data_IF_176061705413
#
_entry.id   IF_176061705413
#
_cell.length_a   1.000
_cell.length_b   1.000
_cell.length_c   1.000
_cell.angle_alpha   90.00
_cell.angle_beta   90.00
_cell.angle_gamma   90.00
#
_symmetry.space_group_name_H-M   'P 1'
#
loop_
_entity.id
_entity.type
_entity.pdbx_description
1 polymer ?
#
# COMPACT_ATOMS: atom_id res chain seq x y z
N UNK A 1 4.93 -14.26 48.24
CA UNK A 1 5.54 -15.48 48.65
C UNK A 1 5.51 -16.39 47.30
N UNK A 2 4.68 -16.72 46.52
CA UNK A 2 4.67 -17.09 45.33
C UNK A 2 5.78 -16.95 44.33
N UNK A 3 6.00 -15.55 44.24
CA UNK A 3 7.52 -15.66 43.40
C UNK A 3 8.72 -15.83 43.84
N UNK A 4 8.80 -15.87 45.41
CA UNK A 4 9.98 -16.73 45.83
C UNK A 4 9.83 -18.03 45.81
N UNK A 5 9.34 -19.03 45.68
CA UNK A 5 8.60 -20.34 45.38
C UNK A 5 9.38 -20.37 43.52
N UNK A 6 8.70 -19.60 42.70
CA UNK A 6 8.84 -20.01 41.36
C UNK A 6 10.87 -19.62 40.95
N UNK A 7 11.23 -18.68 41.67
CA UNK A 7 12.79 -18.69 41.75
C UNK A 7 13.51 -19.27 42.52
N UNK A 8 13.35 -20.19 43.37
CA UNK A 8 13.71 -20.98 43.83
C UNK A 8 13.69 -22.41 43.41
N UNK A 9 11.94 -22.44 42.23
CA UNK A 9 12.51 -23.58 41.58
C UNK A 9 13.31 -23.93 39.74
N UNK A 10 13.41 -22.44 39.39
CA UNK A 10 14.71 -22.15 38.87
C UNK A 10 15.97 -22.18 38.89
N UNK A 11 16.29 -22.19 40.07
CA UNK A 11 17.69 -22.15 40.38
C UNK A 11 17.64 -23.76 41.14
N UNK A 12 16.91 -24.31 41.16
CA UNK A 12 17.39 -26.22 41.71
C UNK A 12 17.08 -27.04 39.86
N UNK A 13 16.79 -26.34 38.58
CA UNK A 13 16.64 -26.80 37.48
C UNK A 13 18.11 -26.87 36.75
N UNK A 14 18.80 -25.94 37.32
CA UNK A 14 20.02 -26.02 36.61
C UNK A 14 21.12 -27.04 36.76
N UNK A 15 20.57 -28.09 37.75
CA UNK A 15 21.82 -29.40 38.00
C UNK A 15 21.29 -30.46 37.58
N UNK A 16 21.40 -31.01 36.29
CA UNK A 16 21.33 -32.46 35.68
C UNK A 16 19.85 -33.03 36.04
N UNK A 17 18.69 -33.09 35.28
CA UNK A 17 18.13 -34.26 34.90
C UNK A 17 17.77 -34.04 33.43
N UNK A 18 18.42 -35.06 32.60
CA UNK A 18 17.46 -35.41 31.59
C UNK A 18 16.35 -36.38 31.72
N UNK A 19 15.10 -35.53 31.22
CA UNK A 19 14.15 -36.66 31.06
C UNK A 19 13.07 -36.05 30.36
N UNK A 20 12.56 -36.35 28.90
CA UNK A 20 12.01 -36.54 28.06
C UNK A 20 10.22 -36.45 28.25
N UNK A 21 9.86 -36.52 29.84
CA UNK A 21 8.60 -36.83 30.37
C UNK A 21 7.87 -35.84 31.12
N UNK A 22 8.49 -34.67 31.20
CA UNK A 22 8.23 -33.61 32.34
C UNK A 22 7.79 -32.20 30.93
N UNK A 23 7.80 -32.11 29.87
CA UNK A 23 7.72 -31.26 28.72
C UNK A 23 6.26 -31.45 28.40
N UNK A 24 5.06 -32.11 28.99
CA UNK A 24 4.28 -32.75 27.97
C UNK A 24 3.18 -32.30 29.31
N UNK A 25 2.95 -32.43 30.56
CA UNK A 25 2.18 -32.17 32.13
C UNK A 25 2.45 -30.65 32.21
N UNK A 26 3.22 -29.84 31.65
CA UNK A 26 3.09 -28.50 31.72
C UNK A 26 2.33 -27.52 30.79
N UNK A 27 1.85 -28.03 29.81
CA UNK A 27 1.48 -27.48 28.65
C UNK A 27 0.07 -26.94 28.69
N UNK A 28 -0.32 -28.05 29.94
CA UNK A 28 -2.19 -27.94 30.21
C UNK A 28 -2.47 -27.43 31.60
N UNK A 29 -1.54 -26.72 32.44
CA UNK A 29 -1.67 -26.38 33.36
C UNK A 29 -1.38 -24.54 33.59
N UNK A 30 -0.88 -23.96 32.70
CA UNK A 30 -0.77 -22.52 32.89
C UNK A 30 -1.07 -21.69 31.71
N UNK A 31 -2.39 -21.03 31.45
CA UNK A 31 -2.48 -20.34 30.49
C UNK A 31 -1.63 -18.91 30.38
N UNK A 32 -0.88 -19.14 29.05
CA UNK A 32 0.37 -18.72 29.17
C UNK A 32 0.42 -17.00 28.42
N UNK A 33 -0.95 -16.89 27.59
CA UNK A 33 -1.09 -14.88 28.13
C UNK A 33 -1.00 -14.02 28.98
N UNK A 34 -1.33 -14.76 30.45
CA UNK A 34 -1.00 -14.34 31.44
C UNK A 34 0.42 -13.89 31.93
N UNK A 35 0.80 -14.49 31.98
CA UNK A 35 2.32 -14.89 32.58
C UNK A 35 2.76 -14.00 32.01
N UNK A 36 3.01 -13.67 30.18
CA UNK A 36 3.52 -12.96 29.14
C UNK A 36 3.50 -11.00 29.45
N UNK A 37 2.10 -10.67 30.08
CA UNK A 37 1.69 -9.39 30.10
C UNK A 37 1.80 -8.89 31.33
N UNK A 38 2.04 -9.91 32.47
CA UNK A 38 2.91 -10.00 33.72
C UNK A 38 4.31 -9.41 34.15
N UNK A 39 5.03 -10.49 32.86
CA UNK A 39 6.35 -10.41 33.17
C UNK A 39 6.72 -8.70 31.98
N UNK A 40 5.97 -8.40 31.18
CA UNK A 40 6.12 -7.21 30.29
C UNK A 40 5.76 -6.04 31.53
N UNK A 41 4.72 -6.04 32.45
CA UNK A 41 4.34 -4.89 33.22
C UNK A 41 5.73 -4.86 34.54
N UNK A 42 5.99 -5.83 35.26
CA UNK A 42 7.51 -6.16 35.65
C UNK A 42 8.42 -5.58 34.95
N UNK A 43 9.18 -5.33 33.68
CA UNK A 43 9.99 -5.14 32.95
C UNK A 43 9.38 -3.07 32.71
N UNK A 44 8.44 -2.89 32.29
CA UNK A 44 8.06 -1.44 32.40
C UNK A 44 8.58 -0.83 33.76
N UNK A 45 8.45 -1.24 34.93
CA UNK A 45 8.71 -0.62 36.01
C UNK A 45 10.04 -0.90 36.51
N UNK A 46 11.30 -0.99 35.68
CA UNK A 46 12.19 -1.11 35.66
C UNK A 46 12.66 -1.67 36.95
N UNK A 47 11.92 -3.33 37.20
CA UNK A 47 12.45 -3.77 38.94
C UNK A 47 13.23 -5.17 38.02
N UNK A 48 13.45 -5.73 37.15
CA UNK A 48 13.70 -6.89 36.83
C UNK A 48 15.57 -6.61 36.17
N UNK A 49 16.86 -7.25 36.88
CA UNK A 49 17.96 -7.19 36.63
C UNK A 49 18.00 -7.79 35.23
N UNK A 50 18.53 -7.51 33.81
CA UNK A 50 18.58 -7.59 32.60
C UNK A 50 19.74 -8.33 32.26
N UNK A 51 20.14 -9.16 33.26
CA UNK A 51 21.32 -10.29 33.13
C UNK A 51 20.66 -11.74 33.56
N UNK A 52 19.05 -11.64 33.93
CA UNK A 52 18.32 -12.70 34.59
C UNK A 52 17.45 -13.66 33.10
N UNK A 53 17.46 -12.88 32.03
CA UNK A 53 17.00 -13.77 31.35
C UNK A 53 17.72 -14.90 30.72
N UNK A 54 17.54 -16.26 31.27
CA UNK A 54 17.48 -17.47 29.92
C UNK A 54 16.97 -16.98 28.78
N UNK A 55 17.91 -17.24 27.89
CA UNK A 55 17.42 -17.05 26.44
C UNK A 55 16.58 -17.98 25.69
N UNK A 56 16.16 -18.80 26.71
CA UNK A 56 14.99 -20.23 26.12
C UNK A 56 13.55 -20.07 26.71
N UNK A 57 13.37 -18.48 26.45
CA UNK A 57 11.66 -18.16 26.62
C UNK A 57 11.70 -16.87 25.77
N UNK A 58 12.12 -16.96 24.33
CA UNK A 58 11.36 -16.28 23.17
C UNK A 58 10.13 -17.14 23.25
N UNK A 59 9.21 -16.09 23.66
CA UNK A 59 7.51 -16.46 22.70
C UNK A 59 8.05 -15.66 21.51
N UNK A 60 8.16 -16.48 20.35
CA UNK A 60 7.79 -15.84 19.11
C UNK A 60 6.85 -14.91 19.27
N UNK A 61 7.17 -13.90 19.58
CA UNK A 61 5.97 -13.15 18.81
C UNK A 61 6.07 -13.33 16.99
N UNK A 62 4.97 -13.59 15.91
CA UNK A 62 4.55 -13.66 14.99
C UNK A 62 5.80 -12.51 14.14
N UNK A 63 6.23 -13.01 13.85
CA UNK A 63 7.45 -11.77 12.82
C UNK A 63 6.87 -11.27 11.74
N UNK A 64 7.03 -9.95 12.07
CA UNK A 64 6.43 -8.87 10.97
C UNK A 64 6.74 -9.53 9.85
N UNK A 65 5.79 -9.73 8.57
CA UNK A 65 6.30 -9.89 7.29
C UNK A 65 6.28 -9.09 6.26
N UNK A 66 7.09 -8.61 5.91
CA UNK A 66 6.74 -7.13 5.09
C UNK A 66 6.74 -7.55 3.21
N UNK A 67 6.67 -6.54 2.64
CA UNK A 67 6.65 -6.65 1.02
C UNK A 67 7.04 -5.55 0.27
N UNK A 68 8.21 -5.13 -0.38
CA UNK A 68 8.01 -4.46 -0.59
C UNK A 68 8.15 -4.38 -1.99
N UNK A 69 7.59 -3.34 -2.43
CA UNK A 69 7.14 -3.58 -3.91
C UNK A 69 7.93 -1.81 -4.89
N UNK A 70 8.87 -2.26 -5.90
CA UNK A 70 9.19 -1.60 -6.19
C UNK A 70 8.69 -1.25 -7.97
N UNK A 71 9.21 -0.10 -8.47
CA UNK A 71 8.99 -0.06 -10.00
C UNK A 71 10.12 0.62 -10.75
N UNK A 72 9.67 0.11 -12.16
CA UNK A 72 11.03 -0.04 -12.93
C UNK A 72 10.20 0.73 -14.94
N UNK A 73 11.13 1.07 -15.18
CA UNK A 73 10.91 1.28 -16.35
C UNK A 73 10.33 2.75 -16.84
N UNK A 74 9.11 3.20 -16.28
CA UNK A 74 8.11 4.29 -15.89
C UNK A 74 7.86 4.44 -14.67
N UNK A 75 7.41 5.45 -15.09
CA UNK A 75 5.97 6.00 -13.56
C UNK A 75 4.34 5.94 -14.02
N UNK A 76 4.20 6.05 -12.79
CA UNK A 76 2.34 5.27 -13.43
C UNK A 76 2.13 3.95 -13.84
N UNK A 77 3.13 3.20 -13.41
CA UNK A 77 2.93 1.52 -13.89
C UNK A 77 2.35 0.89 -12.90
N UNK A 78 1.42 1.28 -12.16
CA UNK A 78 0.62 0.93 -11.43
C UNK A 78 0.83 0.33 -10.26
N UNK A 79 1.91 0.80 -9.90
CA UNK A 79 2.45 0.00 -8.35
C UNK A 79 1.24 0.22 -7.53
N UNK A 80 0.76 1.27 -7.17
CA UNK A 80 -0.18 0.59 -6.07
C UNK A 80 -1.60 0.23 -6.13
N UNK A 81 -1.64 -0.15 -7.24
CA UNK A 81 -2.61 -0.79 -7.28
C UNK A 81 -2.60 -2.81 -8.19
N UNK A 82 -1.03 -2.73 -7.67
CA UNK A 82 -0.67 -3.95 -7.59
C UNK A 82 -0.06 -3.68 -5.73
N UNK A 83 0.10 -3.27 -5.07
CA UNK A 83 0.26 -3.24 -3.81
C UNK A 83 -1.41 -3.92 -2.82
N UNK A 84 -2.25 -2.67 -3.45
CA UNK A 84 -3.73 -2.98 -2.82
C UNK A 84 -3.90 -3.88 -3.15
N UNK A 85 -3.85 -4.68 -4.36
CA UNK A 85 -4.43 -5.80 -4.97
C UNK A 85 -3.73 -7.31 -4.17
N UNK A 86 -2.43 -6.91 -4.09
CA UNK A 86 -1.07 -7.80 -3.30
C UNK A 86 -2.25 -7.88 -1.65
N UNK A 87 -2.25 -6.79 -1.14
CA UNK A 87 -3.05 -6.85 0.14
C UNK A 87 -4.52 -7.03 0.47
N UNK A 88 -5.24 -7.12 -0.37
CA UNK A 88 -6.46 -7.49 -0.89
C UNK A 88 -6.60 -8.96 -0.46
N UNK A 89 -5.22 -9.74 -1.80
CA UNK A 89 -5.46 -11.38 -0.88
C UNK A 89 -4.76 -11.99 0.07
N UNK A 90 -4.10 -11.31 0.23
CA UNK A 90 -3.40 -11.80 1.83
C UNK A 90 -4.79 -11.36 2.87
N UNK A 91 -5.35 -10.33 2.77
CA UNK A 91 -6.60 -10.12 3.64
C UNK A 91 -7.60 -11.24 3.32
N UNK A 92 -7.67 -11.78 2.46
CA UNK A 92 -8.39 -13.05 2.00
C UNK A 92 -8.44 -14.04 2.61
N UNK A 93 -7.22 -14.23 2.72
CA UNK A 93 -6.33 -15.33 3.64
C UNK A 93 -6.54 -15.15 5.27
N UNK A 94 -7.75 -14.01 5.57
CA UNK A 94 -7.38 -13.79 7.29
C UNK A 94 -6.25 -13.44 8.10
N UNK A 95 -5.73 -12.33 7.05
CA UNK A 95 -4.42 -11.90 7.51
C UNK A 95 -4.54 -10.81 8.16
N UNK A 96 -3.82 -9.72 8.91
CA UNK A 96 -4.00 -8.52 9.04
C UNK A 96 -2.72 -7.91 8.23
N UNK A 97 -3.71 -7.07 7.55
CA UNK A 97 -2.35 -6.02 6.91
C UNK A 97 -2.32 -5.00 6.78
N UNK A 98 -1.06 -4.01 6.66
CA UNK A 98 -0.82 -2.63 6.71
C UNK A 98 -0.08 -2.38 5.64
N UNK A 99 -0.22 -0.95 5.24
CA UNK A 99 0.33 -0.64 3.91
C UNK A 99 1.16 0.54 4.50
N UNK A 100 2.25 0.87 3.29
CA UNK A 100 3.07 2.14 3.67
C UNK A 100 3.63 2.22 2.56
N UNK A 101 3.19 4.12 2.05
CA UNK A 101 3.69 4.50 1.11
C UNK A 101 4.99 5.16 1.03
N UNK A 102 5.74 5.15 -0.02
CA UNK A 102 7.03 5.95 -0.09
C UNK A 102 7.30 7.19 -0.98
N UNK A 103 7.13 8.06 -0.60
CA UNK A 103 7.70 8.76 -1.92
C UNK A 103 8.73 9.90 -1.51
N UNK A 104 9.71 9.44 -2.81
CA UNK A 104 11.21 10.03 -2.45
C UNK A 104 11.03 11.38 -2.92
N UNK A 105 10.13 12.49 -2.64
CA UNK A 105 10.34 13.99 -3.00
C UNK A 105 10.55 14.52 -1.55
N UNK A 106 10.84 15.91 -1.39
CA UNK A 106 11.55 16.23 -0.28
C UNK A 106 10.45 17.48 0.19
N UNK A 107 9.19 17.74 -0.16
CA UNK A 107 7.96 17.92 0.01
C UNK A 107 7.96 17.13 1.38
N UNK A 108 6.96 17.81 2.97
CA UNK A 108 6.70 17.00 4.44
C UNK A 108 5.58 16.19 3.85
N UNK A 109 4.47 16.61 3.15
CA UNK A 109 3.67 16.32 2.74
C UNK A 109 3.05 16.62 1.53
N UNK A 110 1.97 16.17 0.96
CA UNK A 110 1.13 16.38 -0.49
C UNK A 110 0.44 17.98 -0.12
N UNK A 111 0.36 18.58 0.84
CA UNK A 111 -0.47 20.18 0.64
C UNK A 111 -0.08 20.44 -0.17
N UNK A 112 1.30 20.80 -0.36
CA UNK A 112 1.17 22.05 -1.63
C UNK A 112 1.62 21.41 -2.79
N UNK A 113 0.95 20.39 -3.44
CA UNK A 113 1.40 19.84 -4.39
C UNK A 113 0.15 20.38 -5.87
N UNK A 114 0.22 20.33 -7.31
CA UNK A 114 -0.39 20.81 -7.81
C UNK A 114 -1.16 19.63 -8.17
N UNK A 115 -2.81 20.17 -8.63
CA UNK A 115 -4.04 18.55 -8.62
C UNK A 115 -3.01 18.22 -10.09
N UNK A 116 -2.55 19.14 -11.01
CA UNK A 116 -2.49 18.92 -12.13
C UNK A 116 -1.20 17.83 -12.82
N UNK A 117 -0.21 17.95 -11.53
CA UNK A 117 0.95 17.04 -11.44
C UNK A 117 0.64 15.54 -10.98
N UNK A 118 -0.16 15.94 -9.70
CA UNK A 118 0.15 14.46 -8.90
C UNK A 118 -1.78 14.28 -8.78
N UNK A 119 -2.34 14.60 -8.93
CA UNK A 119 -3.87 14.45 -8.54
C UNK A 119 -4.42 15.11 -7.27
N UNK A 120 -5.35 14.55 -7.05
CA UNK A 120 -5.97 14.94 -5.35
C UNK A 120 -4.87 14.43 -4.16
N UNK A 121 -4.99 15.82 -3.43
CA UNK A 121 -4.31 15.64 -1.84
C UNK A 121 -5.21 15.38 -0.72
N UNK A 122 -5.27 13.49 -1.00
CA UNK A 122 -5.90 12.73 0.03
C UNK A 122 -5.74 13.19 1.28
N UNK A 123 -6.76 13.93 2.24
CA UNK A 123 -6.75 13.37 3.55
C UNK A 123 -6.85 12.76 4.53
N UNK A 124 -6.47 12.05 5.14
CA UNK A 124 -6.89 10.93 6.26
C UNK A 124 -7.76 11.35 7.27
N UNK A 125 -7.93 10.46 7.85
CA UNK A 125 -8.84 10.88 9.18
C UNK A 125 -8.30 11.50 10.33
N UNK A 126 -6.69 11.71 10.33
CA UNK A 126 -6.12 12.27 11.41
C UNK A 126 -5.76 13.41 10.63
N UNK A 127 -6.23 14.12 9.61
CA UNK A 127 -5.66 15.26 9.57
C UNK A 127 -4.38 15.53 8.61
N UNK A 128 -3.63 14.23 8.09
CA UNK A 128 -2.78 13.91 6.92
C UNK A 128 -2.90 13.96 5.61
N UNK A 129 -2.38 14.93 5.33
CA UNK A 129 -2.18 15.80 3.59
C UNK A 129 -1.36 14.72 3.33
N UNK A 130 -1.88 13.60 1.98
CA UNK A 130 -1.25 12.40 1.53
C UNK A 130 -1.51 12.36 0.14
N UNK A 131 -0.52 11.48 -0.31
CA UNK A 131 -0.57 10.81 -2.03
C UNK A 131 -2.01 10.25 -1.91
N UNK A 132 -2.47 10.31 -3.09
CA UNK A 132 -4.11 9.75 -3.36
C UNK A 132 -3.91 8.54 -3.19
N UNK A 133 -2.76 7.89 -3.57
CA UNK A 133 -2.15 5.97 -3.46
C UNK A 133 -2.92 5.65 -2.02
N UNK A 134 -2.82 6.45 -0.63
CA UNK A 134 -3.20 5.80 0.28
C UNK A 134 -5.03 6.09 0.51
N UNK A 135 -5.42 6.58 -0.01
CA UNK A 135 -7.00 6.53 0.14
C UNK A 135 -7.39 5.28 -1.33
N UNK A 136 -6.42 4.61 -2.10
CA UNK A 136 -6.31 3.28 -2.64
C UNK A 136 -6.33 2.13 -1.79
N UNK A 137 -4.96 2.21 -0.85
CA UNK A 137 -4.83 0.99 -0.22
C UNK A 137 -5.96 0.85 0.98
N UNK A 138 -6.89 2.51 1.66
CA UNK A 138 -7.86 2.44 2.60
C UNK A 138 -8.97 1.42 1.57
N UNK A 139 -9.41 2.21 0.57
CA UNK A 139 -10.54 1.56 -0.20
C UNK A 139 -10.31 -0.14 -0.43
N UNK A 140 -9.33 -0.75 -0.68
CA UNK A 140 -8.93 -1.81 -1.12
C UNK A 140 -8.74 -3.23 0.10
N UNK A 141 -8.12 -2.22 0.40
CA UNK A 141 -8.02 -2.94 2.04
C UNK A 141 -8.89 -2.91 3.51
N UNK A 142 -9.89 -1.84 3.28
CA UNK A 142 -10.87 -1.33 4.43
C UNK A 142 -9.56 -1.30 5.60
N UNK A 143 -8.95 -0.33 5.93
CA UNK A 143 -8.33 -0.04 6.78
C UNK A 143 -8.36 1.24 6.75
N UNK A 144 -7.93 2.19 7.70
CA UNK A 144 -7.54 3.45 8.85
C UNK A 144 -6.33 3.76 8.62
N UNK A 145 -5.85 4.13 7.77
CA UNK A 145 -4.06 4.70 7.31
C UNK A 145 -3.74 5.99 8.20
N UNK A 146 -2.57 6.61 9.08
CA UNK A 146 -2.28 7.65 9.92
C UNK A 146 -1.07 8.39 8.88
N UNK A 147 -1.09 9.41 8.79
CA UNK A 147 -0.01 10.22 8.41
C UNK A 147 1.17 9.72 8.13
N UNK A 148 1.97 9.02 9.17
CA UNK A 148 2.80 7.97 9.30
C UNK A 148 2.84 7.50 8.28
N UNK A 149 2.02 6.15 7.82
CA UNK A 149 2.05 5.61 6.67
C UNK A 149 2.56 6.18 5.11
N UNK A 150 2.45 7.51 5.55
CA UNK A 150 3.31 8.21 3.80
C UNK A 150 4.63 8.80 4.62
N UNK A 151 5.93 8.28 4.08
CA UNK A 151 7.25 8.24 4.10
C UNK A 151 7.71 9.55 3.23
N UNK A 152 8.01 10.39 3.17
CA UNK A 152 8.90 11.15 2.09
C UNK A 152 10.38 11.48 2.67
N UNK A 153 10.93 12.11 1.46
CA UNK A 153 12.31 12.49 1.98
C UNK A 153 12.78 13.34 3.03
N UNK A 154 11.54 14.18 2.71
CA UNK A 154 11.40 16.10 3.72
C UNK A 154 10.82 15.12 4.92
N UNK A 155 9.90 14.31 5.67
CA UNK A 155 9.73 13.75 6.95
C UNK A 155 11.28 13.04 7.72
N UNK A 156 12.04 12.18 6.76
CA UNK A 156 12.90 11.78 7.19
C UNK A 156 14.33 12.63 7.16
N UNK A 157 14.50 13.26 6.48
CA UNK A 157 15.60 14.02 6.82
C UNK A 157 15.08 15.41 7.90
N UNK A 158 14.13 15.92 7.52
CA UNK A 158 13.58 16.51 9.14
C UNK A 158 13.66 16.15 10.09
N UNK A 159 13.51 14.62 10.27
CA UNK A 159 13.63 13.80 11.51
C UNK A 159 14.85 13.95 11.98
N UNK A 160 16.04 13.33 10.98
CA UNK A 160 17.41 13.13 11.39
C UNK A 160 17.60 14.67 11.66
N UNK A 161 17.42 15.55 11.20
CA UNK A 161 18.03 17.13 11.73
C UNK A 161 17.36 17.66 12.73
N UNK A 162 16.26 17.24 13.24
CA UNK A 162 15.73 17.61 14.36
C UNK A 162 16.53 16.73 16.01
N UNK A 163 16.94 15.65 15.70
CA UNK A 163 17.99 15.01 15.99
C UNK A 163 19.20 15.45 16.33
N UNK A 164 19.36 15.56 15.46
CA UNK A 164 21.08 16.52 15.27
C UNK A 164 21.01 17.13 16.60
N UNK A 165 20.26 18.21 15.96
CA UNK A 165 20.14 19.65 16.36
C UNK A 165 19.70 19.12 18.08
N UNK A 166 18.92 18.38 18.51
CA UNK A 166 18.91 18.14 19.81
C UNK A 166 19.88 17.67 20.57
N UNK A 167 21.03 16.85 19.57
CA UNK A 167 22.21 16.48 20.23
C UNK A 167 22.12 15.01 20.18
N UNK A 168 21.35 14.33 19.80
CA UNK A 168 21.16 12.62 19.47
C UNK A 168 22.32 12.13 19.01
N UNK A 169 23.26 12.54 18.47
CA UNK A 169 24.29 12.49 18.03
C UNK A 169 25.55 13.23 17.96
N UNK A 170 25.76 13.31 19.34
CA UNK A 170 26.79 14.25 19.62
C UNK A 170 28.24 13.51 19.47
N UNK A 171 28.83 14.31 18.97
CA UNK A 171 30.60 13.24 18.59
C UNK A 171 30.53 12.46 17.45
N UNK A 172 29.55 12.71 16.53
CA UNK A 172 29.53 11.83 15.33
C UNK A 172 29.50 12.86 14.25
N UNK A 173 29.70 12.08 13.04
CA UNK A 173 29.48 13.12 11.60
C UNK A 173 28.26 12.43 11.26
N UNK A 174 26.79 13.42 10.99
CA UNK A 174 25.86 13.01 10.67
C UNK A 174 25.78 12.37 9.25
N UNK A 175 25.30 11.10 8.66
CA UNK A 175 25.48 10.60 7.51
C UNK A 175 24.34 10.17 6.31
N UNK A 176 24.16 10.16 5.42
CA UNK A 176 23.23 9.04 4.95
C UNK A 176 23.08 7.93 5.24
N UNK A 177 23.81 7.14 5.23
CA UNK A 177 24.54 5.99 6.09
C UNK A 177 25.24 5.93 7.16
N UNK A 178 25.06 5.63 8.08
CA UNK A 178 23.62 5.11 8.61
C UNK A 178 22.58 5.93 9.21
N UNK A 179 22.63 7.06 9.55
CA UNK A 179 21.43 7.82 9.81
C UNK A 179 20.03 8.01 9.32
N UNK A 180 20.01 8.56 8.12
CA UNK A 180 19.11 8.45 7.77
C UNK A 180 18.72 7.24 6.69
N UNK A 181 19.16 6.11 6.45
CA UNK A 181 18.85 4.91 6.41
C UNK A 181 18.52 4.02 7.50
N UNK A 182 18.92 4.37 8.60
CA UNK A 182 18.34 3.83 10.36
C UNK A 182 16.90 4.12 10.35
N UNK A 183 16.95 5.46 9.61
CA UNK A 183 15.97 6.28 10.70
C UNK A 183 14.44 5.79 9.54
N UNK A 184 14.54 5.38 8.47
CA UNK A 184 13.88 5.23 7.06
C UNK A 184 13.11 3.78 7.94
N UNK A 185 14.14 2.96 8.01
CA UNK A 185 13.98 1.33 8.89
C UNK A 185 13.33 1.55 10.11
N UNK A 186 13.94 2.20 11.53
CA UNK A 186 13.07 2.25 12.41
C UNK A 186 11.57 2.91 11.99
N UNK A 187 11.54 3.76 11.31
CA UNK A 187 10.00 4.27 11.28
C UNK A 187 9.42 3.40 9.97
N UNK A 188 9.93 2.34 9.60
CA UNK A 188 8.99 1.42 8.50
C UNK A 188 8.80 0.28 9.94
N UNK A 189 9.70 0.02 11.13
CA UNK A 189 9.11 -1.08 11.77
C UNK A 189 8.19 -0.41 12.51
N UNK A 190 8.42 0.56 13.47
CA UNK A 190 7.03 1.26 14.29
C UNK A 190 6.22 1.42 13.49
N UNK A 191 5.90 2.08 12.44
CA UNK A 191 4.97 2.09 11.53
C UNK A 191 3.90 0.41 11.04
N UNK A 192 4.61 -0.27 10.91
CA UNK A 192 3.86 -1.64 10.41
C UNK A 192 3.00 -2.17 11.68
N UNK A 193 3.82 -1.94 13.11
CA UNK A 193 3.01 -2.43 14.08
C UNK A 193 2.01 -1.77 14.89
N UNK A 194 1.44 -0.25 14.29
CA UNK A 194 0.49 0.28 14.01
C UNK A 194 -0.90 -0.75 13.74
N UNK A 195 -1.98 -0.60 14.39
CA UNK A 195 -3.18 -1.09 14.29
C UNK A 195 -3.97 -0.12 13.58
N UNK A 196 -4.29 -0.77 11.96
CA UNK A 196 -5.29 -0.15 11.36
C UNK A 196 -6.47 -0.40 10.76
N UNK A 197 -7.36 -1.44 12.02
CA UNK A 197 -8.39 -2.04 11.56
C UNK A 197 -8.95 -1.42 13.14
N UNK A 198 -10.55 -1.64 13.00
CA UNK A 198 -11.33 -0.98 14.19
C UNK A 198 -11.37 -1.99 15.27
N UNK A 199 -10.80 -3.40 15.41
CA UNK A 199 -10.12 -4.61 15.82
C UNK A 199 -9.44 -4.60 17.04
N UNK A 200 -8.27 -3.53 16.64
CA UNK A 200 -7.20 -3.01 17.37
C UNK A 200 -5.87 -4.35 17.06
N UNK A 201 -6.39 -5.22 16.39
CA UNK A 201 -5.39 -6.07 15.56
C UNK A 201 -3.88 -5.97 14.81
N UNK A 202 -2.81 -5.94 15.90
CA UNK A 202 -1.92 -5.76 15.15
C UNK A 202 -1.41 -6.49 13.65
N UNK A 203 -0.92 -5.69 12.91
CA UNK A 203 -0.87 -6.35 11.63
C UNK A 203 0.11 -7.30 11.31
N UNK A 204 0.35 -7.97 10.60
CA UNK A 204 1.06 -9.33 10.59
C UNK A 204 1.85 -9.44 9.24
N UNK A 205 1.25 -8.39 8.21
CA UNK A 205 1.76 -8.36 6.87
C UNK A 205 1.85 -6.69 6.66
N UNK A 206 3.40 -6.06 6.46
CA UNK A 206 3.06 -4.80 5.97
C UNK A 206 3.78 -4.66 4.30
N UNK A 207 2.78 -4.12 3.51
CA UNK A 207 3.21 -3.82 2.16
C UNK A 207 3.31 -2.21 2.74
N UNK A 208 4.85 -2.57 1.76
CA UNK A 208 5.70 -0.95 1.37
C UNK A 208 5.50 -1.12 -0.36
N UNK A 209 5.28 0.28 -0.54
CA UNK A 209 5.40 0.73 -1.64
C UNK A 209 6.55 1.85 -1.95
N UNK A 210 7.42 1.72 -2.82
CA UNK A 210 8.41 2.76 -2.74
C UNK A 210 7.57 3.47 -4.34
N UNK A 211 7.72 4.71 -4.07
CA UNK A 211 7.51 5.72 -5.10
C UNK A 211 8.68 5.85 -6.08
N UNK A 212 9.00 6.80 -7.01
CA UNK A 212 9.37 6.55 -8.18
C UNK A 212 9.71 5.49 -9.13
N UNK A 213 11.01 5.39 -9.69
CA UNK A 213 11.41 4.59 -10.47
C UNK A 213 12.90 3.88 -10.02
N UNK A 214 13.17 2.83 -9.86
CA UNK A 214 14.68 2.27 -9.70
C UNK A 214 15.28 3.08 -10.70
N UNK A 215 16.28 3.10 -9.93
CA UNK A 215 17.87 4.27 -10.58
C UNK A 215 17.83 5.61 -10.34
N UNK A 216 16.37 6.34 -10.26
CA UNK A 216 16.65 7.71 -9.78
C UNK A 216 16.88 7.94 -8.64
N UNK A 217 17.64 9.07 -8.49
CA UNK A 217 18.52 9.92 -7.62
C UNK A 217 17.71 9.56 -5.97
N UNK A 218 16.61 10.16 -6.34
CA UNK A 218 15.76 10.76 -5.18
C UNK A 218 15.49 9.70 -4.44
N UNK A 219 15.30 8.26 -5.02
CA UNK A 219 14.83 6.78 -4.43
C UNK A 219 16.39 6.39 -4.07
N UNK A 220 17.35 6.63 -4.37
CA UNK A 220 18.46 5.90 -3.83
C UNK A 220 18.83 5.80 -2.05
N UNK A 221 18.55 6.45 -1.02
CA UNK A 221 18.44 6.69 0.22
C UNK A 221 17.55 5.69 0.86
N UNK A 222 16.53 5.32 -0.27
CA UNK A 222 15.40 4.08 0.09
C UNK A 222 15.47 2.88 0.04
N UNK A 223 16.06 2.73 -1.18
CA UNK A 223 17.24 1.48 -1.93
C UNK A 223 17.79 0.94 -0.72
N UNK A 224 18.71 1.80 -0.23
CA UNK A 224 20.12 1.82 0.33
C UNK A 224 19.17 0.73 1.71
N UNK A 225 18.12 2.12 2.33
CA UNK A 225 17.74 1.26 3.69
C UNK A 225 16.84 0.04 3.37
N UNK A 226 16.08 -0.31 2.72
CA UNK A 226 15.52 -1.44 2.00
C UNK A 226 16.67 -2.75 1.82
N UNK A 227 17.81 -2.43 1.17
CA UNK A 227 18.90 -3.04 1.45
C UNK A 227 19.50 -3.67 2.59
N UNK A 228 20.09 -2.78 3.37
CA UNK A 228 20.24 -3.22 4.78
C UNK A 228 19.16 -3.70 5.62
N UNK A 229 17.67 -3.57 5.40
CA UNK A 229 16.37 -3.87 5.83
C UNK A 229 16.35 -5.13 5.92
N UNK A 230 16.53 -5.72 4.66
CA UNK A 230 16.29 -7.31 4.44
C UNK A 230 16.99 -7.75 5.12
N UNK A 231 18.46 -7.92 5.24
CA UNK A 231 19.28 -8.18 6.22
C UNK A 231 18.94 -8.44 7.91
N UNK A 232 18.76 -7.25 8.23
CA UNK A 232 18.06 -6.93 9.18
C UNK A 232 16.78 -8.06 9.71
N UNK A 233 16.00 -7.83 8.71
CA UNK A 233 14.74 -8.62 9.43
C UNK A 233 14.61 -10.37 8.81
N UNK A 234 15.43 -10.73 8.57
CA UNK A 234 15.79 -11.96 7.86
C UNK A 234 14.84 -11.58 6.41
N UNK A 235 15.99 -12.60 5.36
CA UNK A 235 14.86 -13.22 4.19
C UNK A 235 13.67 -14.02 3.97
N UNK A 236 13.56 -14.86 5.00
CA UNK A 236 12.24 -15.03 5.32
C UNK A 236 11.32 -14.33 5.55
N UNK A 237 11.20 -13.36 6.05
CA UNK A 237 10.53 -12.01 6.67
C UNK A 237 10.36 -10.83 5.33
N UNK A 238 10.76 -10.77 4.32
CA UNK A 238 10.90 -9.70 3.76
C UNK A 238 10.99 -10.49 2.42
N UNK A 239 10.50 -10.16 1.02
CA UNK A 239 9.94 -10.10 0.25
C UNK A 239 9.55 -8.92 -0.91
N UNK A 240 10.72 -9.11 -2.03
CA UNK A 240 10.45 -8.29 -2.96
C UNK A 240 9.68 -8.53 -4.43
N UNK A 241 9.12 -7.54 -4.91
CA UNK A 241 7.64 -7.84 -5.59
C UNK A 241 8.29 -6.31 -6.94
N UNK A 242 8.72 -6.75 -8.28
CA UNK A 242 9.25 -5.66 -9.08
C UNK A 242 8.26 -5.60 -9.83
N UNK A 243 7.85 -4.26 -9.93
CA UNK A 243 6.85 -4.11 -11.35
C UNK A 243 7.71 -3.35 -12.59
N UNK A 244 7.08 -4.25 -13.83
CA UNK A 244 8.30 -3.56 -14.83
C UNK A 244 7.15 -3.35 -16.24
N UNK A 245 7.35 -2.54 -17.06
CA UNK A 245 7.07 -2.95 -18.11
C UNK A 245 6.82 -3.82 -19.29
N UNK A 246 6.15 -4.32 -19.49
CA UNK A 246 6.64 -5.38 -21.19
C UNK A 246 5.68 -4.85 -22.47
N UNK A 247 6.24 -4.12 -22.73
CA UNK A 247 5.76 -3.03 -24.22
C UNK A 247 5.44 -3.92 -25.59
N UNK A 248 4.17 -3.85 -25.94
CA UNK A 248 4.29 -4.20 -27.30
C UNK A 248 3.77 -3.64 -28.50
N UNK A 249 4.93 -3.19 -29.16
CA UNK A 249 4.88 -2.11 -29.88
C UNK A 249 4.08 -2.00 -31.10
N UNK A 250 2.84 -1.74 -31.51
CA UNK A 250 2.02 -1.93 -32.63
C UNK A 250 2.42 -2.37 -34.16
N UNK A 251 3.63 -1.85 -34.27
CA UNK A 251 4.67 -2.19 -35.34
C UNK A 251 4.92 -3.41 -35.25
N UNK A 252 5.47 -3.77 -34.07
CA UNK A 252 5.65 -5.35 -34.21
C UNK A 252 4.49 -6.57 -33.82
N UNK A 253 3.85 -6.27 -32.84
CA UNK A 253 2.94 -7.06 -32.24
C UNK A 253 3.24 -8.12 -31.30
N UNK A 254 5.08 -8.07 -31.10
CA UNK A 254 5.50 -8.55 -29.89
C UNK A 254 5.95 -8.09 -29.02
N UNK A 255 5.50 -9.26 -27.70
CA UNK A 255 6.56 -8.25 -26.60
C UNK A 255 7.73 -8.07 -26.12
N UNK A 256 8.12 -7.07 -25.90
CA UNK A 256 9.58 -6.89 -25.75
C UNK A 256 10.37 -7.00 -24.21
N UNK A 257 10.98 -7.94 -23.45
CA UNK A 257 11.45 -7.67 -22.37
C UNK A 257 12.67 -7.19 -22.72
N UNK A 258 13.54 -6.61 -23.04
CA UNK A 258 14.49 -5.76 -22.62
C UNK A 258 14.51 -4.54 -21.79
N UNK A 259 12.99 -4.22 -21.92
CA UNK A 259 13.35 -2.85 -20.35
C UNK A 259 13.10 -3.71 -18.99
N UNK A 260 12.20 -4.75 -19.24
CA UNK A 260 11.94 -5.37 -17.82
C UNK A 260 13.47 -6.39 -17.56
N UNK A 261 14.38 -6.44 -18.28
CA UNK A 261 15.59 -6.70 -18.13
C UNK A 261 16.60 -6.16 -17.49
N UNK A 262 16.41 -4.61 -18.21
CA UNK A 262 17.60 -3.63 -18.02
C UNK A 262 17.11 -3.30 -16.37
N UNK A 263 15.38 -3.24 -16.24
CA UNK A 263 15.29 -3.30 -14.95
C UNK A 263 15.79 -3.68 -13.79
N UNK A 264 15.68 -4.92 -13.93
CA UNK A 264 15.47 -5.97 -12.91
C UNK A 264 17.10 -6.20 -12.12
N UNK A 265 18.15 -5.29 -13.61
CA UNK A 265 19.55 -5.60 -13.31
C UNK A 265 19.92 -4.66 -12.72
N UNK A 266 19.15 -3.33 -13.19
CA UNK A 266 19.57 -2.23 -12.16
C UNK A 266 19.17 -2.51 -10.55
N UNK A 267 17.94 -2.61 -10.50
CA UNK A 267 17.70 -3.24 -8.98
C UNK A 267 18.53 -4.23 -8.56
N UNK A 268 19.48 -4.88 -8.74
CA UNK A 268 20.44 -6.18 -8.91
C UNK A 268 21.14 -5.32 -8.44
N UNK A 269 21.70 -4.07 -9.29
CA UNK A 269 23.13 -3.92 -9.02
C UNK A 269 22.80 -2.81 -7.76
N UNK A 270 22.03 -1.99 -7.32
CA UNK A 270 21.57 -1.80 -6.27
C UNK A 270 21.42 -2.74 -5.12
N UNK A 271 21.80 -4.20 -4.96
CA UNK A 271 21.62 -5.08 -4.04
C UNK A 271 20.28 -5.71 -3.67
N UNK A 272 19.18 -5.40 -4.39
CA UNK A 272 18.22 -5.73 -4.32
C UNK A 272 17.97 -6.78 -5.12
N UNK A 273 17.24 -8.17 -4.70
CA UNK A 273 16.62 -8.82 -5.73
C UNK A 273 15.24 -9.48 -5.96
N UNK A 274 14.91 -8.85 -6.81
CA UNK A 274 13.37 -9.34 -7.17
C UNK A 274 12.89 -10.71 -6.45
N UNK A 275 12.24 -11.16 -6.07
CA UNK A 275 11.27 -12.62 -5.81
C UNK A 275 10.28 -12.96 -6.39
N UNK A 276 9.59 -11.66 -6.84
CA UNK A 276 8.52 -11.70 -8.14
C UNK A 276 8.82 -10.66 -8.98
N UNK A 277 8.38 -10.94 -10.12
CA UNK A 277 8.70 -10.07 -11.25
C UNK A 277 6.79 -9.90 -11.70
N UNK A 278 6.19 -8.56 -11.81
CA UNK A 278 4.86 -8.36 -12.05
C UNK A 278 5.09 -7.51 -13.18
N UNK A 279 4.56 -8.25 -14.34
CA UNK A 279 4.94 -7.61 -16.13
C UNK A 279 3.40 -7.13 -16.25
N UNK A 280 3.75 -5.47 -16.37
CA UNK A 280 2.54 -5.03 -16.45
C UNK A 280 2.92 -4.55 -18.22
N UNK A 281 1.35 -5.05 -19.29
CA UNK A 281 1.24 -5.55 -20.39
C UNK A 281 0.16 -4.99 -20.83
N UNK A 282 -0.11 -4.52 -22.59
CA UNK A 282 -1.71 -4.06 -22.70
C UNK A 282 -2.20 -5.35 -22.41
N UNK A 283 -1.79 -6.71 -23.15
CA UNK A 283 -1.94 -7.92 -23.33
C UNK A 283 -1.69 -9.12 -22.63
N UNK A 284 -2.20 -10.31 -22.90
CA UNK A 284 -1.27 -11.22 -21.92
C UNK A 284 0.21 -11.38 -22.07
N UNK A 285 1.01 -11.99 -21.56
CA UNK A 285 2.18 -12.38 -21.70
C UNK A 285 2.10 -13.90 -22.14
N UNK A 286 2.74 -14.41 -22.88
CA UNK A 286 2.77 -15.66 -23.01
C UNK A 286 3.45 -16.63 -22.62
N UNK A 287 3.31 -17.74 -22.39
CA UNK A 287 4.38 -18.63 -21.64
C UNK A 287 5.84 -18.54 -21.95
N UNK A 288 6.00 -17.99 -23.26
CA UNK A 288 7.79 -18.18 -23.70
C UNK A 288 7.97 -16.51 -23.59
N UNK A 289 7.46 -15.82 -23.52
CA UNK A 289 7.97 -14.36 -22.86
C UNK A 289 8.17 -14.72 -21.67
N UNK A 290 7.41 -15.22 -20.71
CA UNK A 290 7.69 -15.34 -19.36
C UNK A 290 8.68 -16.58 -19.06
N UNK A 291 9.21 -17.48 -19.69
CA UNK A 291 9.89 -18.13 -19.39
C UNK A 291 11.83 -17.41 -20.06
N UNK A 292 11.60 -16.59 -21.19
CA UNK A 292 12.18 -15.48 -21.03
C UNK A 292 13.18 -14.34 -20.23
N UNK A 293 11.53 -14.00 -19.37
CA UNK A 293 11.90 -13.26 -18.24
C UNK A 293 12.21 -14.09 -17.09
N UNK A 294 12.22 -15.28 -16.58
CA UNK A 294 12.37 -16.11 -16.31
C UNK A 294 14.11 -16.33 -16.38
N UNK A 295 14.67 -16.96 -17.58
CA UNK A 295 15.73 -16.93 -17.59
C UNK A 295 17.00 -15.97 -17.57
N UNK A 296 16.48 -14.59 -18.03
CA UNK A 296 17.25 -13.53 -17.94
C UNK A 296 17.26 -12.24 -16.67
N UNK A 297 15.87 -12.87 -15.82
CA UNK A 297 15.35 -12.36 -14.48
C UNK A 297 15.70 -13.28 -13.59
N UNK A 298 16.74 -14.30 -13.67
CA UNK A 298 16.70 -15.50 -12.73
C UNK A 298 15.77 -15.34 -11.32
N UNK A 299 14.78 -15.71 -11.82
CA UNK A 299 13.09 -15.84 -11.31
C UNK A 299 12.69 -17.85 -11.98
N UNK A 300 11.96 -18.07 -11.01
CA UNK A 300 11.05 -19.10 -11.49
C UNK A 300 10.17 -18.78 -12.64
N UNK A 301 9.53 -19.44 -13.71
CA UNK A 301 8.39 -19.17 -14.42
C UNK A 301 7.16 -18.79 -13.54
N UNK A 302 6.91 -19.47 -12.47
CA UNK A 302 5.80 -18.80 -11.57
C UNK A 302 6.15 -17.81 -11.08
N UNK A 303 7.26 -16.85 -11.13
CA UNK A 303 7.06 -15.53 -10.32
C UNK A 303 7.29 -14.61 -11.56
N UNK A 304 6.84 -15.08 -12.51
CA UNK A 304 6.94 -13.99 -13.66
C UNK A 304 5.22 -13.94 -13.81
N UNK A 305 4.62 -12.92 -12.71
CA UNK A 305 2.79 -12.67 -12.64
C UNK A 305 2.59 -11.22 -13.77
N UNK A 306 2.05 -12.00 -14.94
CA UNK A 306 0.95 -11.03 -15.87
C UNK A 306 -0.10 -10.27 -15.86
N UNK A 307 0.33 -8.61 -15.22
CA UNK A 307 -0.77 -8.19 -15.23
C UNK A 307 -1.29 -7.04 -16.45
N UNK A 308 -1.90 -7.82 -16.99
CA UNK A 308 -2.58 -6.88 -18.41
C UNK A 308 -3.69 -5.97 -18.24
N UNK A 309 -3.94 -5.09 -19.17
CA UNK A 309 -5.00 -3.98 -19.21
C UNK A 309 -6.75 -4.91 -18.44
N UNK A 310 -7.08 -4.50 -18.16
CA UNK A 310 -8.78 -5.47 -17.59
C UNK A 310 -9.43 -3.96 -17.47
N UNK A 311 -10.75 -4.47 -17.41
CA UNK A 311 -11.71 -3.39 -17.59
C UNK A 311 -12.11 -2.19 -16.27
N UNK A 312 -11.26 -3.20 -15.77
CA UNK A 312 -11.78 -2.09 -13.67
C UNK A 312 -10.14 -2.75 -13.50
N UNK A 313 -10.16 -1.69 -12.18
CA UNK A 313 -8.82 -2.18 -11.38
C UNK A 313 -9.55 -3.13 -10.12
N UNK A 314 -11.00 -3.23 -9.91
CA UNK A 314 -11.09 -4.48 -9.09
C UNK A 314 -11.11 -6.05 -9.77
N UNK A 315 -10.66 -6.32 -11.71
CA UNK A 315 -10.19 -7.36 -11.60
C UNK A 315 -8.60 -7.82 -11.59
N UNK A 316 -8.25 -6.77 -10.81
CA UNK A 316 -6.46 -6.99 -10.68
C UNK A 316 -6.11 -7.96 -9.85
N UNK A 317 -6.86 -8.34 -8.46
CA UNK A 317 -6.66 -9.23 -7.38
C UNK A 317 -7.05 -10.44 -7.98
N UNK A 318 -8.01 -10.58 -8.79
CA UNK A 318 -8.38 -11.88 -9.07
C UNK A 318 -7.74 -12.37 -10.22
N UNK A 319 -7.33 -11.76 -11.33
CA UNK A 319 -6.16 -11.84 -12.31
C UNK A 319 -4.95 -12.62 -11.25
N UNK A 320 -4.73 -11.84 -10.65
CA UNK A 320 -3.08 -12.00 -9.71
C UNK A 320 -3.62 -13.53 -8.98
N UNK A 321 -4.61 -13.65 -8.49
CA UNK A 321 -4.96 -15.04 -7.80
C UNK A 321 -5.33 -15.98 -8.66
N UNK A 322 -5.88 -15.78 -9.70
CA UNK A 322 -5.72 -16.87 -10.74
C UNK A 322 -4.74 -17.59 -11.19
N UNK A 323 -3.26 -16.84 -11.12
CA UNK A 323 -1.63 -17.18 -11.66
C UNK A 323 -1.11 -18.30 -10.19
N UNK A 324 -2.08 -17.85 -9.31
CA UNK A 324 -1.42 -18.51 -7.95
C UNK A 324 -0.91 -17.78 -6.97
N UNK A 325 -0.49 -16.26 -6.98
CA UNK A 325 -0.19 -15.36 -6.12
C UNK A 325 0.00 -15.57 -5.13
N UNK A 326 -0.94 -15.80 -4.29
CA UNK A 326 -1.18 -16.35 -3.06
C UNK A 326 -0.63 -17.38 -2.37
N UNK A 327 -0.63 -18.57 -3.12
CA UNK A 327 0.18 -19.83 -2.69
C UNK A 327 1.44 -19.50 -2.46
N UNK A 328 2.30 -18.04 -3.70
CA UNK A 328 3.49 -17.97 -3.49
C UNK A 328 3.94 -17.33 -2.57
N UNK A 329 3.49 -16.02 -2.00
CA UNK A 329 3.14 -15.50 -0.97
C UNK A 329 3.68 -16.64 0.17
N UNK A 330 2.04 -17.12 0.63
CA UNK A 330 2.28 -17.89 1.96
C UNK A 330 3.45 -19.14 1.87
N UNK A 331 4.25 -19.44 0.69
CA UNK A 331 5.10 -20.24 0.48
C UNK A 331 6.39 -19.26 1.42
N UNK A 332 6.96 -18.17 0.70
CA UNK A 332 7.95 -17.81 0.35
C UNK A 332 8.00 -16.57 1.73
N UNK A 333 7.12 -16.24 2.35
CA UNK A 333 7.18 -15.74 3.85
C UNK A 333 6.46 -16.52 4.85
N UNK A 334 6.48 -18.08 4.65
CA UNK A 334 6.41 -18.77 5.60
C UNK A 334 4.65 -18.30 6.65
N UNK A 335 3.59 -17.69 5.89
CA UNK A 335 2.80 -17.46 6.54
C UNK A 335 2.42 -18.08 7.20
N UNK A 336 1.63 -18.10 8.47
CA UNK A 336 0.92 -18.74 9.22
C UNK A 336 -0.47 -18.41 9.33
N UNK A 337 -1.25 -19.11 8.55
CA UNK A 337 -2.57 -18.66 7.97
C UNK A 337 -3.71 -19.05 9.01
N UNK A 338 -4.83 -18.27 9.73
CA UNK A 338 -5.56 -18.65 10.59
C UNK A 338 -6.31 -20.10 10.24
N UNK A 339 -6.91 -20.65 11.14
CA UNK A 339 -7.33 -21.72 10.90
C UNK A 339 -8.83 -21.58 10.54
N UNK A 340 -9.87 -20.56 10.81
CA UNK A 340 -10.81 -20.06 10.49
C UNK A 340 -10.51 -18.49 9.41
N UNK A 341 -10.07 -19.24 8.22
CA UNK A 341 -10.55 -18.17 6.57
C UNK A 341 -11.46 -17.75 6.88
N UNK A 342 -11.74 -16.21 6.06
CA UNK A 342 -13.17 -15.31 5.70
C UNK A 342 -13.49 -16.15 4.45
N UNK A 343 -14.26 -17.18 4.88
CA UNK A 343 -14.64 -17.84 3.49
C UNK A 343 -15.36 -17.36 2.24
N UNK A 344 -15.62 -16.28 2.38
CA UNK A 344 -16.11 -15.23 1.70
C UNK A 344 -15.65 -14.30 1.06
N UNK A 345 -14.38 -13.60 1.63
CA UNK A 345 -13.81 -12.14 1.02
C UNK A 345 -13.75 -12.53 -0.49
N UNK A 346 -13.04 -13.46 -1.31
CA UNK A 346 -12.69 -13.33 -2.27
C UNK A 346 -13.89 -13.18 -3.16
N UNK A 347 -15.13 -14.20 -3.18
CA UNK A 347 -16.73 -14.52 -3.41
C UNK A 347 -16.81 -13.39 -3.08
N UNK A 348 -17.39 -12.52 -1.98
CA UNK A 348 -17.57 -11.08 -2.29
C UNK A 348 -17.28 -10.04 -3.75
N UNK A 349 -15.23 -10.12 -3.28
CA UNK A 349 -14.71 -9.51 -4.30
C UNK A 349 -14.85 -9.84 -5.99
N UNK A 350 -15.02 -11.02 -6.35
CA UNK A 350 -15.79 -11.85 -7.37
C UNK A 350 -17.47 -11.45 -7.82
N UNK A 351 -18.41 -11.29 -6.58
CA UNK A 351 -19.46 -10.51 -6.96
C UNK A 351 -19.67 -9.20 -7.14
N UNK A 352 -18.64 -8.28 -6.71
CA UNK A 352 -18.50 -7.02 -7.01
C UNK A 352 -17.66 -6.79 -8.77
N UNK A 353 -16.63 -8.21 -8.71
CA UNK A 353 -16.08 -7.63 -10.48
C UNK A 353 -17.41 -8.09 -11.45
N UNK A 354 -17.91 -8.94 -11.05
CA UNK A 354 -19.48 -9.59 -11.94
C UNK A 354 -20.34 -8.67 -11.84
N UNK A 355 -20.95 -7.75 -10.85
CA UNK A 355 -21.94 -6.57 -10.57
C UNK A 355 -21.10 -5.26 -11.74
N UNK A 356 -19.75 -5.08 -12.02
CA UNK A 356 -19.60 -3.97 -12.40
C UNK A 356 -19.26 -4.31 -13.83
N UNK A 357 -19.10 -5.84 -14.12
CA UNK A 357 -19.39 -6.15 -15.81
C UNK A 357 -20.63 -6.03 -16.49
N UNK A 358 -21.68 -6.35 -15.36
CA UNK A 358 -23.31 -6.75 -15.67
C UNK A 358 -24.03 -5.45 -15.52
N UNK A 359 -23.63 -4.35 -15.25
CA UNK A 359 -23.96 -3.04 -15.50
C UNK A 359 -24.87 -2.80 -17.03
N UNK A 360 -26.35 -2.52 -17.27
CA UNK A 360 -26.92 -2.39 -18.42
C UNK A 360 -27.23 -0.52 -17.95
N UNK A 361 -27.92 -0.04 -17.10
CA UNK A 361 -28.61 0.81 -17.13
C UNK A 361 -27.65 2.03 -16.36
N UNK A 362 -27.36 3.01 -17.34
CA UNK A 362 -26.57 4.11 -17.48
C UNK A 362 -27.22 5.47 -16.33
N UNK A 363 -26.32 6.14 -15.82
CA UNK A 363 -26.38 7.45 -15.44
C UNK A 363 -25.37 8.38 -15.78
N UNK A 364 -25.87 9.73 -16.13
CA UNK A 364 -25.03 10.85 -16.24
C UNK A 364 -24.82 11.39 -14.88
N UNK A 365 -23.58 11.91 -15.01
CA UNK A 365 -23.70 13.02 -13.73
C UNK A 365 -22.26 14.16 -14.14
N UNK A 366 -22.56 15.06 -14.13
CA UNK A 366 -21.82 16.17 -14.44
C UNK A 366 -20.77 16.79 -12.85
N UNK A 367 -19.80 16.77 -13.00
CA UNK A 367 -19.10 17.49 -12.31
C UNK A 367 -18.57 18.36 -12.27
N UNK A 368 -19.03 19.34 -11.72
CA UNK A 368 -18.28 21.07 -12.11
C UNK A 368 -17.42 21.63 -11.17
N UNK A 369 -16.00 21.82 -11.50
CA UNK A 369 -14.94 22.34 -10.65
C UNK A 369 -13.85 22.97 -11.02
N UNK A 370 -12.44 22.94 -10.54
CA UNK A 370 -11.48 23.56 -11.27
C UNK A 370 -10.99 22.58 -11.44
N UNK A 371 -9.67 22.17 -12.02
CA UNK A 371 -8.83 20.96 -12.61
C UNK A 371 -9.92 19.87 -13.10
N UNK A 372 -10.43 20.20 -13.41
CA UNK A 372 -11.59 19.55 -14.22
C UNK A 372 -10.41 18.25 -15.74
N UNK A 373 -9.74 18.75 -16.08
CA UNK A 373 -8.85 18.17 -17.27
C UNK A 373 -8.15 17.45 -17.03
N UNK A 374 -7.59 16.68 -15.63
CA UNK A 374 -7.72 15.71 -15.15
C UNK A 374 -8.63 14.92 -13.84
N UNK A 375 -8.57 13.72 -14.26
CA UNK A 375 -9.63 13.23 -13.32
C UNK A 375 -9.40 13.05 -12.11
N UNK A 376 -7.92 12.51 -11.68
CA UNK A 376 -7.85 12.08 -10.90
C UNK A 376 -7.39 13.52 -9.85
N UNK A 377 -7.47 14.53 -10.27
CA UNK A 377 -7.67 15.90 -9.33
C UNK A 377 -8.90 15.39 -8.25
N UNK A 378 -9.67 14.57 -8.91
CA UNK A 378 -10.84 14.19 -8.12
C UNK A 378 -11.35 12.76 -8.01
N UNK A 379 -10.04 11.91 -7.48
CA UNK A 379 -10.36 10.60 -7.73
C UNK A 379 -10.96 10.19 -6.33
N UNK A 380 -11.30 10.46 -5.08
CA UNK A 380 -12.24 10.36 -4.16
C UNK A 380 -13.64 10.54 -4.33
N UNK A 381 -14.41 11.92 -5.28
CA UNK A 381 -15.31 11.77 -5.45
C UNK A 381 -15.70 10.74 -6.74
N UNK A 382 -14.67 10.89 -7.55
CA UNK A 382 -15.22 9.52 -8.47
C UNK A 382 -15.48 8.33 -8.04
N UNK A 383 -14.55 8.21 -7.23
CA UNK A 383 -14.70 6.77 -6.45
C UNK A 383 -16.03 6.83 -5.71
N UNK A 384 -16.28 7.66 -5.08
CA UNK A 384 -17.43 7.76 -4.00
C UNK A 384 -19.00 7.47 -4.81
N UNK A 385 -18.87 8.02 -6.26
CA UNK A 385 -20.07 8.12 -7.08
C UNK A 385 -20.07 6.92 -7.97
N UNK A 386 -18.86 6.13 -8.19
CA UNK A 386 -18.68 5.45 -8.63
C UNK A 386 -19.31 4.18 -8.07
N UNK A 387 -19.12 3.99 -6.30
CA UNK A 387 -19.29 3.12 -5.89
C UNK A 387 -21.01 2.95 -5.04
N UNK A 388 -21.54 4.20 -5.25
CA UNK A 388 -22.24 4.65 -5.09
C UNK A 388 -23.62 4.33 -6.07
N UNK A 389 -23.46 4.38 -7.45
CA UNK A 389 -23.84 3.81 -8.83
C UNK A 389 -24.10 2.68 -8.79
N UNK A 390 -22.50 1.76 -8.34
CA UNK A 390 -23.03 0.07 -8.26
C UNK A 390 -23.68 0.07 -7.57
N UNK A 391 -24.21 0.73 -6.12
CA UNK A 391 -24.87 0.15 -5.22
C UNK A 391 -26.06 -0.01 -5.91
N UNK A 392 -26.59 1.12 -6.70
CA UNK A 392 -27.59 1.17 -7.31
C UNK A 392 -27.98 0.64 -8.59
N UNK A 393 -26.87 0.05 -8.91
CA UNK A 393 -26.84 -1.14 -10.43
C UNK A 393 -26.85 0.05 -11.21
N UNK A 394 -26.36 1.06 -11.23
CA UNK A 394 -26.18 1.76 -12.83
C UNK A 394 -24.40 2.16 -13.51
N UNK A 395 -24.42 2.23 -14.29
CA UNK A 395 -23.11 2.64 -14.93
C UNK A 395 -23.13 4.42 -14.94
N UNK A 396 -22.01 4.50 -14.25
CA UNK A 396 -21.61 5.97 -13.88
C UNK A 396 -20.93 6.29 -15.45
N UNK A 397 -21.74 7.16 -15.78
CA UNK A 397 -20.56 7.95 -16.72
C UNK A 397 -20.65 9.45 -16.28
N UNK A 398 -19.46 10.25 -15.99
CA UNK A 398 -19.05 11.50 -15.48
C UNK A 398 -18.69 12.27 -17.14
N UNK A 399 -18.92 13.07 -16.29
CA UNK A 399 -18.77 14.95 -17.36
C UNK A 399 -17.91 15.82 -16.64
N UNK A 400 -17.06 16.26 -17.32
CA UNK A 400 -16.20 17.42 -16.41
C UNK A 400 -16.93 18.87 -17.14
N UNK A 401 -17.06 19.59 -16.36
CA UNK A 401 -17.06 20.72 -16.46
C UNK A 401 -16.20 22.28 -15.89
N UNK A 402 -15.43 22.62 -16.91
CA UNK A 402 -14.33 23.73 -16.03
C UNK A 402 -15.52 24.80 -15.67
N UNK A 403 -15.18 25.19 -14.07
CA UNK A 403 -16.43 25.99 -13.81
C UNK A 403 -16.39 27.57 -14.82
N UNK A 404 -14.87 27.78 -14.77
CA UNK A 404 -14.77 29.23 -15.65
C UNK A 404 -15.36 29.26 -17.16
N UNK A 405 -15.76 28.14 -17.39
CA UNK A 405 -16.55 27.59 -18.81
C UNK A 405 -18.21 28.58 -18.34
N UNK A 406 -18.47 28.79 -17.57
CA UNK A 406 -19.89 28.54 -16.99
C UNK A 406 -20.11 30.20 -16.59
N UNK A 407 -18.92 30.74 -16.31
CA UNK A 407 -18.98 32.33 -15.87
C UNK A 407 -19.11 33.23 -17.14
N UNK A 408 -19.80 34.28 -16.88
CA UNK A 408 -20.56 35.28 -17.79
C UNK A 408 -19.22 35.85 -18.76
N UNK A 409 -18.04 35.94 -18.40
CA UNK A 409 -16.99 36.36 -18.46
C UNK A 409 -16.30 35.35 -19.90
N UNK A 410 -16.58 34.26 -20.00
CA UNK A 410 -16.56 33.21 -20.99
C UNK A 410 -17.69 33.50 -22.31
N UNK A 411 -19.10 34.05 -22.03
CA UNK A 411 -19.77 34.60 -22.74
C UNK A 411 -19.38 35.47 -23.32
N UNK A 412 -18.46 36.25 -22.95
CA UNK A 412 -18.12 37.31 -24.12
C UNK A 412 -16.65 36.93 -24.68
N UNK A 413 -15.90 36.08 -24.08
CA UNK A 413 -14.65 35.99 -24.71
C UNK A 413 -14.28 34.73 -25.47
N UNK A 414 -15.12 33.68 -25.08
CA UNK A 414 -15.51 32.58 -26.02
C UNK A 414 -17.35 32.03 -26.08
N UNK A 415 -18.22 32.12 -26.72
CA UNK A 415 -19.76 32.24 -26.58
C UNK A 415 -20.01 30.94 -27.15
N UNK A 416 -19.01 30.17 -27.85
CA UNK A 416 -19.11 28.58 -28.59
C UNK A 416 -19.16 27.49 -27.03
N UNK A 417 -18.26 27.73 -26.65
CA UNK A 417 -17.33 27.21 -25.53
C UNK A 417 -18.40 27.18 -24.19
N UNK A 418 -18.22 28.43 -23.88
CA UNK A 418 -19.64 28.95 -22.80
C UNK A 418 -21.12 27.75 -22.94
N UNK A 419 -21.73 28.07 -24.39
CA UNK A 419 -22.73 27.40 -24.63
C UNK A 419 -22.89 25.86 -24.60
N UNK A 420 -21.45 25.51 -25.12
CA UNK A 420 -20.97 24.04 -25.00
C UNK A 420 -21.36 23.31 -23.97
N UNK A 421 -20.68 24.20 -22.72
CA UNK A 421 -20.78 23.65 -21.10
C UNK A 421 -21.95 23.76 -20.57
N UNK A 422 -22.66 24.72 -21.19
CA UNK A 422 -24.46 25.06 -20.77
C UNK A 422 -25.22 23.72 -20.67
N UNK A 423 -24.84 23.50 -22.31
CA UNK A 423 -25.66 22.34 -22.89
C UNK A 423 -25.44 21.05 -22.52
N UNK A 424 -24.26 20.72 -22.06
CA UNK A 424 -23.68 19.27 -21.15
C UNK A 424 -24.52 20.07 -19.49
N UNK A 425 -24.18 20.63 -19.26
CA UNK A 425 -25.22 20.47 -18.01
C UNK A 425 -26.20 20.93 -17.73
N UNK A 426 -26.95 21.16 -18.61
CA UNK A 426 -28.88 20.77 -18.98
C UNK A 426 -28.92 19.81 -19.50
N UNK A 427 -27.89 18.45 -20.25
CA UNK A 427 -28.03 17.13 -20.46
C UNK A 427 -28.16 16.44 -19.09
N UNK A 428 -27.45 17.11 -18.24
CA UNK A 428 -27.49 16.17 -16.82
C UNK A 428 -28.53 15.66 -15.76
N UNK A 429 -28.40 14.41 -15.87
CA UNK A 429 -29.71 13.65 -14.63
C UNK A 429 -29.18 14.37 -13.32
N UNK A 430 -28.22 14.42 -12.77
CA UNK A 430 -27.45 14.68 -11.76
C UNK A 430 -26.44 15.70 -11.86
N UNK A 431 -26.34 16.91 -10.52
CA UNK A 431 -25.50 17.45 -10.47
C UNK A 431 -24.25 17.68 -9.26
N UNK A 432 -23.38 17.25 -9.33
CA UNK A 432 -22.42 17.47 -7.91
C UNK A 432 -21.80 18.45 -8.27
N UNK A 433 -21.79 19.51 -7.30
CA UNK A 433 -20.91 20.48 -7.03
C UNK A 433 -20.12 20.27 -6.30
N UNK A 434 -18.76 20.36 -6.67
CA UNK A 434 -17.55 20.56 -5.64
C UNK A 434 -17.01 21.99 -5.30
N UNK A 435 -17.51 22.95 -4.64
CA UNK A 435 -17.13 24.00 -4.18
C UNK A 435 -15.94 24.43 -4.13
N UNK A 436 -15.88 25.52 -5.34
CA UNK A 436 -15.62 27.20 -4.47
C UNK A 436 -16.02 28.18 -5.52
N UNK A 437 -17.22 27.88 -6.37
CA UNK A 437 -17.76 29.26 -6.96
C UNK A 437 -19.04 29.52 -5.90
N UNK A 438 -19.08 30.92 -5.80
CA UNK A 438 -20.03 30.97 -5.30
C UNK A 438 -21.34 31.56 -5.62
N UNK A 439 -22.30 31.29 -5.10
CA UNK A 439 -23.89 31.47 -4.48
C UNK A 439 -24.61 31.59 -5.86
N UNK A 440 -23.81 31.89 -7.38
CA UNK A 440 -24.26 32.58 -8.10
C UNK A 440 -24.68 32.17 -9.31
N UNK A 441 -24.20 30.32 -9.44
CA UNK A 441 -24.32 30.00 -10.61
C UNK A 441 -25.73 29.15 -10.59
N UNK A 442 -26.05 28.97 -8.94
CA UNK A 442 -27.42 28.53 -8.63
C UNK A 442 -28.68 29.13 -8.93
N UNK A 443 -28.65 30.05 -8.73
CA UNK A 443 -29.85 31.25 -8.83
C UNK A 443 -29.69 31.15 -10.48
N UNK A 444 -29.20 30.50 -11.42
CA UNK A 444 -29.66 31.33 -12.78
C UNK A 444 -30.06 29.53 -14.11
N UNK A 445 -30.39 28.43 -12.93
CA UNK A 445 -30.81 27.31 -13.65
C UNK A 445 -31.83 26.96 -13.14
N UNK A 446 -32.99 26.97 -13.60
CA UNK A 446 -34.65 26.97 -13.23
C UNK A 446 -34.88 25.32 -13.11
N UNK A 447 -33.83 24.47 -12.67
CA UNK A 447 -34.10 23.17 -12.77
C UNK A 447 -33.34 22.33 -11.47
N UNK A 448 -32.99 23.10 -10.56
CA UNK A 448 -31.67 22.63 -9.87
C UNK A 448 -32.41 22.84 -8.32
N UNK A 449 -33.59 23.02 -8.11
CA UNK A 449 -34.07 22.79 -6.82
C UNK A 449 -35.01 21.46 -6.93
N UNK A 450 -34.19 20.45 -7.13
CA UNK A 450 -34.60 19.02 -6.87
C UNK A 450 -33.97 18.10 -6.79
N UNK A 451 -32.94 18.45 -6.42
CA UNK A 451 -31.86 17.54 -6.45
C UNK A 451 -31.17 17.62 -4.07
#
# INVERSE_FOLDING_TARGET
>A
MIVNQALRFCSSASSGIRSTRTGILMNNMFNFQGVGSYFKFLMDQGNVPRHVMPWSYCVCEPKMKYILVTGGVISGIGKGVIASSIGTLLKSCGLHVTAIKIDPYINIDAGTFSPYEHGEVFVLDDGGEVDLDLGNYERFLDITLHKENNITTGKIYEHVIKKERRGDYLGKTVQVVPHITDAIQEWVERVAQVAVTPDDQTPEVCIIELGGTIGDIEGMPFVEAFRQFQFRVKRENFCCVHVSLVPQPKATGEHKTKPTQASVRELRGLGLSPDLIACRSEHPVTDGVKEKISNFCHVVPNQVICIHDVPSIYHVPLLMHNQGLTELFIKRLQLNLPEKRPRRFLSKWQDLVDRVDHLVKEVTITLVGKYTQFEDSYASVNKALHHASLTCNYKLNLNYIEATDLEARMQEENPVQFHEAWQQLCKSECLSWLSMCGDRICSQCPGLERC
#
